data_IF_698573830341
#
_entry.id   IF_698573830341
#
_cell.length_a   1.000
_cell.length_b   1.000
_cell.length_c   1.000
_cell.angle_alpha   90.00
_cell.angle_beta   90.00
_cell.angle_gamma   90.00
#
_symmetry.space_group_name_H-M   'P 1'
#
loop_
_entity.id
_entity.type
_entity.pdbx_description
1 polymer ?
#
# COMPACT_ATOMS: atom_id res chain seq x y z
N UNK A 1 -22.13 -7.64 6.49
CA UNK A 1 -21.72 -8.27 6.83
C UNK A 1 -20.54 -6.75 7.61
N UNK A 2 -20.66 -7.17 8.75
CA UNK A 2 -19.42 -6.10 9.61
C UNK A 2 -18.55 -6.06 9.50
N UNK A 3 -17.86 -5.09 8.66
CA UNK A 3 -16.97 -4.46 8.40
C UNK A 3 -15.82 -4.93 9.29
N UNK A 4 -14.45 -5.74 8.78
CA UNK A 4 -13.82 -6.66 9.72
C UNK A 4 -12.68 -5.61 10.95
N UNK A 5 -12.99 -4.07 10.35
CA UNK A 5 -11.77 -3.33 11.04
C UNK A 5 -12.84 -3.05 12.60
N UNK A 6 -14.50 -3.01 12.86
CA UNK A 6 -15.26 -2.52 13.48
C UNK A 6 -15.23 -2.31 14.89
N UNK A 7 -13.74 -2.71 15.64
CA UNK A 7 -13.72 -3.25 17.20
C UNK A 7 -12.66 -2.17 18.19
N UNK A 8 -13.18 -1.97 19.12
CA UNK A 8 -12.02 -1.10 19.68
C UNK A 8 -11.20 -1.22 19.43
N UNK A 9 -10.89 -2.68 19.14
CA UNK A 9 -9.09 -2.72 19.09
C UNK A 9 -8.44 -1.91 18.34
N UNK A 10 -8.68 -1.74 17.07
CA UNK A 10 -7.99 -0.03 16.24
C UNK A 10 -8.15 0.82 16.94
N UNK A 11 -9.18 1.41 17.48
CA UNK A 11 -9.45 2.45 18.01
C UNK A 11 -8.01 2.43 19.41
N UNK A 12 -7.91 1.66 19.56
CA UNK A 12 -6.93 1.52 21.03
C UNK A 12 -5.72 1.57 20.34
N UNK A 13 -5.60 0.50 19.31
CA UNK A 13 -4.48 0.69 18.51
C UNK A 13 -3.76 2.28 17.79
N UNK A 14 -4.42 3.24 17.54
CA UNK A 14 -4.32 4.03 17.50
C UNK A 14 -4.08 5.13 18.48
N UNK A 15 -4.78 5.04 19.29
CA UNK A 15 -4.65 5.94 20.68
C UNK A 15 -3.45 5.65 21.25
N UNK A 16 -3.04 4.26 21.32
CA UNK A 16 -1.89 3.98 21.94
C UNK A 16 -0.26 4.65 20.99
N UNK A 17 -0.86 4.40 19.64
CA UNK A 17 0.45 4.91 18.76
C UNK A 17 0.32 6.23 19.10
N UNK A 18 -0.43 7.81 19.77
CA UNK A 18 -0.79 8.89 19.37
C UNK A 18 -0.11 9.19 21.40
N UNK A 19 0.59 10.03 21.27
CA UNK A 19 1.46 10.25 22.56
C UNK A 19 0.08 11.69 23.27
N UNK A 20 0.63 11.77 24.66
CA UNK A 20 -0.56 11.67 25.69
C UNK A 20 -1.41 12.73 25.29
N UNK A 21 -3.02 12.37 25.83
CA UNK A 21 -4.02 12.47 26.30
C UNK A 21 -3.72 14.42 26.40
N UNK A 22 -4.02 15.70 25.97
CA UNK A 22 -4.59 16.39 26.16
C UNK A 22 -6.18 16.04 26.53
N UNK A 23 -6.64 16.37 27.98
CA UNK A 23 -8.15 16.62 28.38
C UNK A 23 -8.97 17.42 27.74
N UNK A 24 -9.34 17.52 26.35
CA UNK A 24 -10.70 17.99 26.13
C UNK A 24 -11.91 17.44 25.70
N UNK A 25 -12.68 17.88 26.56
CA UNK A 25 -14.36 17.82 26.84
C UNK A 25 -14.97 17.11 25.72
N UNK A 26 -15.66 15.73 26.81
CA UNK A 26 -16.64 15.36 25.80
C UNK A 26 -18.12 15.77 25.47
N UNK A 27 -18.07 17.25 25.48
CA UNK A 27 -19.83 17.92 25.48
C UNK A 27 -19.43 17.79 23.71
N UNK A 28 -18.07 18.28 22.97
CA UNK A 28 -17.71 18.29 21.15
C UNK A 28 -18.14 16.76 20.80
N UNK A 29 -18.18 16.16 21.55
CA UNK A 29 -18.27 14.70 20.77
C UNK A 29 -19.83 14.31 20.59
N UNK A 30 -21.11 15.36 21.12
CA UNK A 30 -22.06 14.54 21.14
C UNK A 30 -22.77 15.75 20.01
N UNK A 31 -22.30 17.07 19.39
CA UNK A 31 -22.79 17.39 18.20
C UNK A 31 -22.37 16.95 17.17
N UNK A 32 -21.29 16.77 16.90
CA UNK A 32 -20.49 15.77 15.61
C UNK A 32 -21.38 14.61 15.54
N UNK A 33 -21.56 13.47 16.22
CA UNK A 33 -22.01 12.58 15.89
C UNK A 33 -23.54 12.56 15.90
N UNK A 34 -24.45 13.74 16.29
CA UNK A 34 -25.95 14.19 15.52
C UNK A 34 -25.59 14.67 14.10
N UNK A 35 -24.48 15.24 13.91
CA UNK A 35 -24.34 15.67 12.40
C UNK A 35 -24.13 14.53 11.53
N UNK A 36 -22.77 13.73 12.05
CA UNK A 36 -22.38 12.41 11.09
C UNK A 36 -23.54 11.37 11.20
N UNK A 37 -24.48 11.71 11.66
CA UNK A 37 -26.12 10.46 11.17
C UNK A 37 -26.70 10.87 10.08
N UNK A 38 -26.88 12.17 10.32
CA UNK A 38 -27.66 12.85 8.85
C UNK A 38 -27.09 13.19 7.77
N UNK A 39 -25.24 13.04 7.81
CA UNK A 39 -25.19 13.40 6.65
C UNK A 39 -24.31 12.27 5.60
N UNK A 40 -24.06 12.62 4.60
CA UNK A 40 -23.92 11.07 3.51
C UNK A 40 -22.54 10.74 3.59
N UNK A 41 -22.36 9.42 3.28
CA UNK A 41 -21.37 9.14 3.43
C UNK A 41 -19.79 9.95 3.03
N UNK A 42 -19.97 10.52 1.58
CA UNK A 42 -19.17 11.09 0.72
C UNK A 42 -19.47 12.96 1.65
N UNK A 43 -19.98 13.46 2.20
CA UNK A 43 -19.65 14.52 2.98
C UNK A 43 -18.76 14.64 4.48
N UNK A 44 -19.44 12.93 4.70
CA UNK A 44 -18.42 12.42 5.85
C UNK A 44 -16.82 12.57 5.90
N UNK A 45 -16.33 11.58 4.74
CA UNK A 45 -15.33 11.20 3.92
C UNK A 45 -14.68 12.75 3.45
N UNK A 46 -15.40 13.87 3.02
CA UNK A 46 -14.80 14.88 2.36
C UNK A 46 -14.77 15.73 3.72
N UNK A 47 -15.31 15.60 5.03
CA UNK A 47 -14.84 16.45 6.16
C UNK A 47 -13.77 15.38 6.67
N UNK A 48 -13.45 14.45 6.82
CA UNK A 48 -12.73 13.21 7.46
C UNK A 48 -10.98 13.44 6.18
N UNK A 49 -11.23 13.73 5.18
CA UNK A 49 -10.06 14.44 4.48
C UNK A 49 -9.03 16.13 4.84
N UNK A 50 -10.58 16.73 5.21
CA UNK A 50 -9.84 18.22 5.94
C UNK A 50 -9.47 18.02 6.99
N UNK A 51 -9.70 17.09 7.76
CA UNK A 51 -8.95 16.61 9.20
C UNK A 51 -7.91 16.38 9.18
N UNK A 52 -8.02 14.99 8.17
CA UNK A 52 -6.23 14.55 7.59
C UNK A 52 -5.20 15.40 6.99
N UNK A 53 -5.90 16.53 6.51
CA UNK A 53 -5.13 17.46 5.40
C UNK A 53 -4.31 18.15 6.74
N UNK A 54 -4.71 18.39 8.20
CA UNK A 54 -4.55 19.05 9.47
C UNK A 54 -3.86 18.49 10.11
N UNK A 55 -3.53 17.32 9.89
CA UNK A 55 -2.82 16.20 10.75
C UNK A 55 -3.83 15.50 12.00
N UNK A 56 -5.13 15.91 11.91
CA UNK A 56 -6.10 15.52 13.33
C UNK A 56 -6.82 14.04 12.81
N UNK A 57 -5.91 13.18 12.84
CA UNK A 57 -6.31 11.48 12.37
C UNK A 57 -6.97 11.45 13.22
N UNK A 58 -7.36 11.69 14.75
CA UNK A 58 -8.23 11.12 15.92
C UNK A 58 -9.88 11.65 15.58
N UNK A 59 -9.52 13.07 14.73
CA UNK A 59 -11.36 13.54 13.89
C UNK A 59 -11.70 12.97 13.02
N UNK A 60 -10.76 12.26 11.75
CA UNK A 60 -10.70 12.01 10.71
C UNK A 60 -11.14 10.51 10.50
N UNK A 61 -10.76 9.90 11.63
CA UNK A 61 -11.01 8.22 11.75
C UNK A 61 -12.58 7.52 12.15
N UNK A 62 -13.05 8.42 12.93
CA UNK A 62 -14.39 8.28 13.58
C UNK A 62 -14.69 8.61 11.81
N UNK A 63 -14.88 9.39 11.50
CA UNK A 63 -15.77 10.33 10.17
C UNK A 63 -15.97 9.25 9.12
N UNK A 64 -14.31 8.60 8.81
CA UNK A 64 -14.06 7.60 7.61
C UNK A 64 -15.04 5.94 7.76
N UNK A 65 -14.72 5.72 9.11
CA UNK A 65 -15.62 4.50 9.48
C UNK A 65 -16.69 4.72 9.38
N UNK A 66 -17.82 5.94 9.79
CA UNK A 66 -19.16 6.06 9.69
C UNK A 66 -19.56 6.25 8.01
N UNK A 67 -18.49 6.64 7.28
CA UNK A 67 -18.88 6.48 5.78
C UNK A 67 -18.76 5.63 5.34
N UNK A 68 -17.71 4.25 5.80
CA UNK A 68 -17.42 2.66 5.06
C UNK A 68 -18.89 2.53 5.66
N UNK A 69 -19.10 2.12 6.99
CA UNK A 69 -20.37 1.66 7.64
C UNK A 69 -21.59 2.19 6.64
N UNK A 70 -22.13 3.53 6.29
CA UNK A 70 -23.00 3.93 5.60
C UNK A 70 -23.00 2.89 3.75
N UNK A 71 -21.79 3.45 3.23
CA UNK A 71 -21.35 2.91 2.39
C UNK A 71 -19.96 1.68 2.06
N UNK A 72 -20.09 0.62 2.24
CA UNK A 72 -19.48 0.13 2.38
C UNK A 72 -18.32 -0.14 1.02
N UNK A 73 -18.76 0.35 -0.34
CA UNK A 73 -18.36 0.02 -1.13
C UNK A 73 -17.27 1.41 -1.87
N UNK A 74 -17.62 2.55 -0.71
CA UNK A 74 -16.94 3.65 -1.11
C UNK A 74 -15.19 3.14 -1.14
N UNK A 75 -14.71 2.88 -1.91
CA UNK A 75 -13.45 2.67 -1.73
C UNK A 75 -12.42 3.80 -1.45
N UNK A 76 -12.36 4.79 -1.86
CA UNK A 76 -12.05 6.47 -1.59
C UNK A 76 -12.32 6.01 -0.14
N UNK A 77 -12.63 5.85 0.50
CA UNK A 77 -13.28 5.87 2.29
C UNK A 77 -12.33 4.69 2.81
N UNK A 78 -12.21 3.95 2.05
CA UNK A 78 -11.07 2.85 2.24
C UNK A 78 -9.95 2.64 2.09
N UNK A 79 -9.27 3.50 1.11
CA UNK A 79 -8.08 4.34 0.60
C UNK A 79 -7.63 4.95 1.67
N UNK A 80 -8.64 6.11 2.09
CA UNK A 80 -8.45 7.06 3.31
C UNK A 80 -8.25 6.40 4.50
N UNK A 81 -8.82 5.24 5.00
CA UNK A 81 -8.36 4.61 6.46
C UNK A 81 -7.09 3.94 6.14
N UNK A 82 -7.19 2.77 4.84
CA UNK A 82 -5.95 2.33 4.89
C UNK A 82 -4.75 2.99 4.84
N UNK A 83 -4.33 4.35 4.46
CA UNK A 83 -3.79 5.55 4.44
C UNK A 83 -3.01 5.43 5.73
N UNK A 84 -3.83 6.34 6.49
CA UNK A 84 -4.38 6.58 8.14
C UNK A 84 -3.23 5.29 8.43
N UNK A 85 -4.20 4.13 8.56
CA UNK A 85 -3.46 3.06 9.12
C UNK A 85 -2.35 3.17 8.66
N UNK A 86 -1.85 3.08 7.48
CA UNK A 86 -0.46 2.78 7.49
C UNK A 86 0.56 3.39 7.95
N UNK A 87 0.13 5.03 7.94
CA UNK A 87 1.26 5.87 8.54
C UNK A 87 0.90 5.91 10.42
N UNK A 88 0.81 4.82 10.88
CA UNK A 88 0.50 4.58 11.74
C UNK A 88 1.23 3.17 12.07
N UNK A 89 1.93 2.81 11.00
CA UNK A 89 2.28 1.30 10.59
C UNK A 89 1.92 0.02 11.47
N UNK A 90 0.44 0.49 11.42
CA UNK A 90 -0.69 -0.99 11.73
C UNK A 90 -1.28 -1.25 10.08
N UNK A 91 0.64 -1.71 9.29
CA UNK A 91 0.37 -2.41 8.33
C UNK A 91 -0.69 -3.22 8.15
N UNK A 92 -1.14 -4.43 8.49
CA UNK A 92 -1.93 -5.99 8.81
C UNK A 92 -3.52 -4.74 8.31
N UNK A 93 -4.01 -3.81 9.15
CA UNK A 93 -5.17 -3.43 9.34
C UNK A 93 -4.78 -2.64 8.05
N UNK A 94 -4.58 -1.43 7.43
CA UNK A 94 -3.80 -1.02 6.35
C UNK A 94 -4.03 -2.06 5.17
N UNK A 95 -3.58 -3.32 5.38
CA UNK A 95 -3.74 -4.20 4.00
C UNK A 95 -5.04 -4.61 3.61
N UNK A 96 -5.62 -4.89 4.63
CA UNK A 96 -7.53 -4.96 5.00
C UNK A 96 -7.95 -4.34 3.90
N UNK A 97 -7.48 -2.64 4.57
CA UNK A 97 -8.72 -1.66 4.12
C UNK A 97 -8.22 -1.76 2.30
N UNK A 98 -6.95 -1.49 1.85
CA UNK A 98 -6.72 -1.08 0.49
C UNK A 98 -6.92 -2.72 -0.41
N UNK A 99 -6.70 -3.82 0.18
CA UNK A 99 -7.24 -5.44 -0.62
C UNK A 99 -8.72 -5.05 -0.60
N UNK A 100 -9.62 -4.68 0.06
CA UNK A 100 -11.23 -4.44 -0.08
C UNK A 100 -11.74 -3.42 -1.03
N UNK A 101 -10.87 -2.38 -1.07
CA UNK A 101 -10.85 -0.92 -1.98
C UNK A 101 -10.67 -1.97 -3.13
N UNK A 102 -9.65 -2.46 -3.60
CA UNK A 102 -9.09 -3.03 -4.93
C UNK A 102 -10.50 -3.08 -5.80
N UNK A 103 -11.10 -4.43 -5.84
CA UNK A 103 -12.24 -4.72 -6.33
C UNK A 103 -13.67 -3.90 -6.77
N UNK A 104 -13.26 -2.62 -5.66
CA UNK A 104 -14.64 -1.54 -6.09
C UNK A 104 -13.92 -0.85 -6.94
N UNK A 105 -13.14 -0.81 -7.51
CA UNK A 105 -12.35 0.67 -7.97
C UNK A 105 -12.27 0.15 -9.51
N UNK A 106 -13.12 0.96 -10.37
CA UNK A 106 -12.95 0.62 -11.69
C UNK A 106 -11.44 1.08 -12.65
N UNK A 107 -11.04 -0.31 -13.54
CA UNK A 107 -9.85 -0.28 -14.15
C UNK A 107 -9.21 1.05 -14.75
N UNK A 108 -9.72 1.64 -14.64
CA UNK A 108 -9.16 3.31 -15.57
C UNK A 108 -8.77 4.21 -14.50
N UNK A 109 -9.39 4.23 -13.26
CA UNK A 109 -9.43 5.17 -11.55
C UNK A 109 -8.16 4.93 -11.36
N UNK A 110 -7.43 6.54 -11.06
CA UNK A 110 -5.91 6.06 -11.03
C UNK A 110 -5.48 5.77 -9.77
N UNK A 111 -6.57 5.87 -8.42
CA UNK A 111 -6.70 5.21 -7.52
C UNK A 111 -6.39 3.84 -7.39
N UNK A 112 -6.59 2.88 -8.55
CA UNK A 112 -6.58 1.38 -8.34
C UNK A 112 -4.86 1.08 -8.52
N UNK A 113 -4.15 1.76 -8.97
CA UNK A 113 -2.30 1.92 -9.02
C UNK A 113 -1.91 2.33 -7.77
N UNK A 114 -2.83 3.47 -6.75
CA UNK A 114 -2.38 3.90 -5.35
C UNK A 114 -2.87 2.38 -4.40
N UNK A 115 -3.97 1.41 -4.47
CA UNK A 115 -4.26 0.97 -3.92
C UNK A 115 -3.68 -0.79 -3.87
N UNK A 116 -3.37 -0.76 -5.07
CA UNK A 116 -2.27 -1.94 -5.14
C UNK A 116 -1.10 -1.93 -4.44
N UNK A 117 0.10 -0.99 -5.02
CA UNK A 117 0.93 -0.63 -4.90
C UNK A 117 1.15 -0.09 -3.21
N UNK A 118 -0.16 0.26 -2.28
CA UNK A 118 -0.44 0.76 -0.77
C UNK A 118 -0.63 -0.84 -0.15
N UNK A 119 -1.52 -1.66 -0.72
CA UNK A 119 -1.57 -2.90 -0.56
C UNK A 119 -0.19 -3.67 0.23
N UNK A 120 0.64 -3.96 -1.44
CA UNK A 120 1.56 -4.36 -1.76
C UNK A 120 2.60 -4.12 -0.61
N UNK A 121 3.16 -2.86 -0.21
CA UNK A 121 3.66 -2.20 0.89
C UNK A 121 3.43 -2.66 2.07
N UNK A 122 2.11 -2.89 2.29
CA UNK A 122 1.48 -3.38 3.44
C UNK A 122 2.00 -4.74 3.61
N UNK A 123 1.43 -5.60 2.35
CA UNK A 123 1.56 -6.70 3.16
C UNK A 123 3.55 -7.40 3.19
N UNK A 124 4.72 -6.45 2.15
CA UNK A 124 5.59 -6.52 2.39
C UNK A 124 6.42 -6.03 4.15
N UNK A 125 5.81 -4.81 4.75
CA UNK A 125 5.93 -4.66 5.98
C UNK A 125 5.38 -5.50 7.28
N UNK A 126 4.55 -6.42 7.08
CA UNK A 126 4.14 -7.54 7.35
C UNK A 126 5.39 -8.67 7.54
N UNK A 127 6.02 -8.64 6.55
CA UNK A 127 7.01 -9.98 6.05
C UNK A 127 6.34 -10.89 4.88
N UNK A 128 4.94 -10.87 4.85
CA UNK A 128 4.51 -11.24 3.70
C UNK A 128 4.56 -11.30 2.56
N UNK A 129 5.91 -11.60 2.37
CA UNK A 129 6.61 -11.05 0.71
C UNK A 129 5.95 -11.88 -0.43
N UNK A 130 5.09 -13.43 -0.07
CA UNK A 130 4.30 -13.93 -1.69
C UNK A 130 3.14 -12.86 -1.68
N UNK A 131 2.37 -12.28 -1.15
CA UNK A 131 1.37 -11.63 -1.48
C UNK A 131 1.69 -10.48 -1.72
N UNK A 132 2.87 -9.74 -1.14
CA UNK A 132 3.42 -8.04 -1.82
C UNK A 132 3.62 -8.42 -3.10
N UNK A 133 4.34 -9.29 -3.62
CA UNK A 133 4.65 -10.01 -5.22
C UNK A 133 3.68 -9.89 -6.38
N UNK A 134 2.67 -10.77 -5.36
CA UNK A 134 1.58 -11.09 -6.31
C UNK A 134 0.47 -9.68 -6.36
N UNK A 135 0.67 -8.77 -5.53
CA UNK A 135 -0.14 -7.77 -5.70
C UNK A 135 0.57 -6.69 -6.57
N UNK A 136 2.04 -6.35 -6.17
CA UNK A 136 2.52 -5.52 -7.36
C UNK A 136 3.36 -5.80 -8.55
N UNK A 137 2.76 -6.96 -8.81
CA UNK A 137 2.83 -8.13 -10.09
C UNK A 137 0.98 -7.54 -11.07
N UNK A 138 0.49 -7.78 -10.15
CA UNK A 138 -1.10 -7.24 -10.86
C UNK A 138 -1.03 -5.34 -10.72
N UNK A 139 -0.15 -5.20 -10.16
CA UNK A 139 -0.20 -3.23 -10.48
C UNK A 139 0.80 -3.04 -11.90
N UNK A 140 1.66 -3.99 -12.05
CA UNK A 140 2.72 -3.91 -13.19
C UNK A 140 1.80 -3.83 -14.89
N UNK A 141 0.73 -4.64 -14.04
CA UNK A 141 -0.17 -5.25 -15.58
C UNK A 141 -1.26 -4.08 -15.72
N UNK A 142 -1.85 -3.39 -15.04
CA UNK A 142 -2.43 -1.98 -15.21
C UNK A 142 -2.12 -1.26 -16.19
N UNK A 143 -2.54 -0.58 -16.72
CA UNK A 143 -2.18 0.40 -17.77
C UNK A 143 -1.31 2.07 -17.20
N UNK A 144 -0.40 2.36 -17.90
CA UNK A 144 0.57 3.27 -17.21
C UNK A 144 -0.46 4.44 -17.12
N UNK A 145 -0.58 5.26 -15.67
CA UNK A 145 -1.63 6.14 -15.83
C UNK A 145 -0.89 7.71 -16.20
N UNK A 146 -1.26 8.32 -16.81
CA UNK A 146 -0.92 9.74 -17.08
C UNK A 146 -0.69 10.79 -16.47
N UNK A 147 -2.00 10.76 -15.21
CA UNK A 147 -1.63 11.79 -13.84
C UNK A 147 -0.47 11.23 -12.89
N UNK A 148 0.57 12.57 -12.96
CA UNK A 148 2.06 12.47 -12.56
C UNK A 148 2.02 12.11 -10.78
N UNK A 149 0.90 11.92 -10.27
CA UNK A 149 0.76 11.00 -8.95
C UNK A 149 0.35 9.73 -8.98
N UNK A 150 -0.21 9.32 -9.67
CA UNK A 150 -0.71 7.93 -10.09
C UNK A 150 0.47 7.53 -10.80
N UNK A 151 1.19 8.02 -11.74
CA UNK A 151 2.34 7.49 -12.82
C UNK A 151 3.68 7.38 -11.63
N UNK A 152 3.88 8.01 -10.52
CA UNK A 152 5.17 7.77 -9.57
C UNK A 152 5.03 6.62 -9.08
N UNK A 153 3.48 6.53 -8.22
CA UNK A 153 3.52 5.31 -7.43
C UNK A 153 3.11 4.12 -8.48
N UNK A 154 2.91 4.08 -9.49
CA UNK A 154 2.80 3.01 -11.05
C UNK A 154 4.50 2.89 -11.05
N UNK A 155 5.34 3.24 -10.63
CA UNK A 155 6.99 3.26 -11.18
C UNK A 155 7.27 3.04 -9.76
N UNK A 156 6.96 3.53 -8.54
CA UNK A 156 7.51 3.42 -7.32
C UNK A 156 7.02 1.51 -7.41
N UNK A 157 5.70 1.38 -7.72
CA UNK A 157 5.53 -0.38 -7.87
C UNK A 157 6.25 -1.55 -8.32
N UNK A 158 7.06 -0.83 -9.35
CA UNK A 158 7.91 -1.56 -10.02
C UNK A 158 9.48 -1.63 -9.35
N UNK A 159 9.67 -0.36 -8.85
CA UNK A 159 10.96 -0.89 -7.74
C UNK A 159 10.92 -1.77 -6.81
N UNK A 160 9.44 -1.35 -6.14
CA UNK A 160 9.19 -2.04 -5.29
C UNK A 160 9.51 -3.24 -4.92
N UNK A 161 8.57 -4.16 -6.22
CA UNK A 161 8.83 -5.28 -6.99
C UNK A 161 9.84 -6.05 -7.15
N UNK A 162 10.64 -5.07 -8.32
CA UNK A 162 12.17 -5.20 -8.27
C UNK A 162 13.06 -5.59 -6.87
N UNK A 163 13.06 -4.71 -5.88
CA UNK A 163 13.53 -4.88 -4.99
C UNK A 163 13.71 -6.31 -3.82
N UNK A 164 11.67 -6.66 -3.94
CA UNK A 164 11.52 -7.76 -3.21
C UNK A 164 11.85 -8.91 -4.20
N UNK A 165 11.94 -8.62 -5.10
CA UNK A 165 12.46 -10.15 -5.97
C UNK A 165 14.05 -10.33 -5.84
N UNK A 166 14.89 -8.94 -5.78
CA UNK A 166 16.43 -9.26 -5.54
C UNK A 166 16.97 -9.85 -4.35
N UNK A 167 16.11 -9.63 -3.64
CA UNK A 167 16.50 -9.89 -2.02
C UNK A 167 15.61 -11.37 -2.11
N UNK A 168 14.84 -11.73 -2.74
CA UNK A 168 14.51 -13.24 -2.76
C UNK A 168 15.54 -13.95 -3.77
N UNK A 169 16.43 -13.32 -4.46
CA UNK A 169 17.79 -13.85 -5.16
C UNK A 169 17.11 -14.39 -6.61
N UNK A 170 15.65 -13.91 -6.71
CA UNK A 170 15.05 -13.71 -8.15
C UNK A 170 15.87 -12.49 -8.73
N UNK A 171 16.72 -12.52 -9.54
CA UNK A 171 17.31 -11.24 -9.91
C UNK A 171 17.14 -10.58 -11.59
N UNK A 172 17.39 -11.53 -11.98
CA UNK A 172 16.43 -11.55 -13.53
C UNK A 172 15.14 -11.26 -13.59
N UNK A 173 14.35 -11.41 -13.18
CA UNK A 173 12.79 -11.01 -12.74
C UNK A 173 12.91 -9.48 -12.06
N UNK A 174 13.69 -9.67 -11.10
CA UNK A 174 14.12 -8.00 -10.69
C UNK A 174 14.27 -6.96 -11.85
N UNK A 175 15.37 -7.23 -12.35
CA UNK A 175 15.86 -6.60 -13.41
C UNK A 175 15.34 -5.98 -14.54
N UNK A 176 13.95 -6.52 -14.89
CA UNK A 176 12.97 -6.60 -15.74
C UNK A 176 12.37 -5.23 -15.17
N UNK A 177 11.51 -5.18 -14.09
CA UNK A 177 10.64 -4.31 -13.67
C UNK A 177 11.51 -3.29 -13.33
N UNK A 178 12.61 -3.46 -12.71
CA UNK A 178 14.24 -1.94 -12.56
C UNK A 178 13.78 -1.60 -13.70
N UNK A 179 14.48 -1.67 -14.60
CA UNK A 179 15.00 -1.53 -16.28
C UNK A 179 13.34 -0.50 -16.60
N UNK A 180 12.27 -0.84 -16.06
CA UNK A 180 10.94 -0.34 -16.59
C UNK A 180 10.68 0.87 -16.14
N UNK A 181 11.22 0.95 -14.77
CA UNK A 181 11.77 2.31 -14.14
C UNK A 181 12.47 3.07 -14.17
N UNK A 182 13.46 2.90 -15.00
CA UNK A 182 15.08 3.53 -14.88
C UNK A 182 14.58 4.84 -15.39
N UNK A 183 13.48 4.83 -16.75
CA UNK A 183 13.18 5.63 -16.98
C UNK A 183 12.37 7.31 -16.63
N UNK A 184 12.01 6.88 -15.35
CA UNK A 184 11.25 7.74 -14.50
C UNK A 184 12.14 7.90 -13.40
N UNK A 185 13.07 7.20 -12.65
CA UNK A 185 13.69 7.24 -11.41
C UNK A 185 15.60 6.72 -11.99
N UNK A 186 15.99 7.16 -12.33
CA UNK A 186 17.26 7.12 -12.50
C UNK A 186 17.93 6.67 -11.42
N UNK A 187 17.88 6.79 -10.51
CA UNK A 187 18.68 6.49 -8.87
C UNK A 187 18.42 4.82 -9.09
N UNK A 188 17.38 3.96 -9.97
CA UNK A 188 17.29 2.92 -9.80
C UNK A 188 18.53 2.11 -10.50
N UNK A 189 19.33 2.81 -11.21
CA UNK A 189 20.29 2.44 -12.34
C UNK A 189 21.15 1.96 -11.44
N UNK A 190 21.89 2.03 -10.76
CA UNK A 190 22.80 1.50 -10.02
C UNK A 190 22.42 0.06 -9.23
N UNK A 191 21.17 0.19 -9.09
CA UNK A 191 20.53 -0.94 -8.36
C UNK A 191 20.08 -2.08 -9.41
N UNK A 192 20.22 -1.90 -10.54
CA UNK A 192 19.79 -2.74 -12.38
C UNK A 192 20.74 -3.33 -11.99
N UNK A 193 22.25 -2.50 -11.42
CA UNK A 193 23.89 -3.20 -12.45
C UNK A 193 23.66 -4.22 -11.38
N UNK A 194 23.44 -3.93 -9.98
CA UNK A 194 23.92 -4.68 -9.15
C UNK A 194 23.00 -6.03 -8.92
N UNK A 195 21.94 -6.31 -9.85
CA UNK A 195 21.45 -7.15 -10.23
C UNK A 195 21.56 -8.03 -11.57
N UNK A 196 22.35 -7.06 -12.48
CA UNK A 196 23.02 -7.38 -13.45
C UNK A 196 24.15 -8.38 -13.42
N UNK A 197 25.39 -7.90 -12.56
CA UNK A 197 26.68 -8.19 -12.83
C UNK A 197 26.35 -9.64 -11.98
N UNK A 198 25.52 -9.58 -10.73
CA UNK A 198 25.33 -10.75 -10.33
C UNK A 198 24.74 -12.18 -11.07
N UNK A 199 24.38 -11.53 -12.16
CA UNK A 199 23.54 -12.90 -13.17
C UNK A 199 24.91 -12.88 -13.95
N UNK A 200 25.73 -12.70 -14.36
CA UNK A 200 27.01 -12.58 -15.00
C UNK A 200 28.17 -13.52 -14.20
N UNK A 201 28.20 -13.17 -12.95
CA UNK A 201 28.68 -13.93 -11.81
C UNK A 201 28.49 -15.53 -11.56
N UNK A 202 27.00 -15.96 -11.63
CA UNK A 202 26.40 -16.90 -12.03
C UNK A 202 26.55 -17.75 -13.23
N UNK A 203 26.51 -17.08 -14.23
CA UNK A 203 26.47 -18.11 -15.45
C UNK A 203 28.22 -18.32 -15.59
N UNK A 204 29.08 -17.27 -15.07
CA UNK A 204 30.55 -17.83 -15.31
C UNK A 204 30.98 -18.46 -14.54
N UNK A 205 30.33 -18.79 -13.39
CA UNK A 205 30.72 -20.43 -12.01
C UNK A 205 30.47 -21.49 -12.79
N UNK A 206 28.93 -21.54 -13.50
CA UNK A 206 28.50 -22.78 -14.26
C UNK A 206 29.04 -23.43 -15.05
N UNK A 207 29.97 -22.22 -15.73
CA UNK A 207 30.59 -22.08 -17.23
C UNK A 207 32.37 -23.38 -16.50
N UNK A 208 32.37 -23.05 -15.76
CA UNK A 208 33.62 -23.36 -15.44
C UNK A 208 33.75 -25.40 -14.09
N UNK A 209 32.39 -25.67 -14.46
CA UNK A 209 32.18 -27.18 -14.02
C UNK A 209 32.81 -28.10 -14.93
N UNK A 210 34.05 -29.08 -14.60
CA UNK A 210 34.61 -29.94 -15.47
C UNK A 210 33.53 -30.64 -15.82
N UNK A 211 33.39 -31.66 -17.08
CA UNK A 211 32.15 -32.58 -17.07
C UNK A 211 32.90 -33.85 -16.03
N UNK A 212 31.26 -34.11 -15.05
CA UNK A 212 31.68 -35.21 -14.29
C UNK A 212 32.62 -36.21 -15.17
N UNK A 213 33.64 -36.96 -15.21
CA UNK A 213 34.08 -38.18 -15.60
C UNK A 213 33.44 -39.58 -14.52
N UNK A 214 32.43 -39.94 -14.99
CA UNK A 214 31.83 -41.14 -14.79
C UNK A 214 32.82 -41.80 -15.53
N UNK A 215 34.01 -42.86 -14.78
CA UNK A 215 34.70 -43.36 -15.07
C UNK A 215 34.00 -44.80 -15.49
N UNK A 216 34.93 -45.59 -16.16
CA UNK A 216 34.37 -47.26 -16.62
C UNK A 216 33.54 -47.97 -16.20
#
# INVERSE_FOLDING_TARGET
QRWPLGDSRMQSKLESSTAPKFMFEDSKMMDENVSAESSSPEELLQQALQYLGTGCQDQAVPLIRTAIEKNPDLHIALIGMGQTLFSNKLFPEASVCFEHAIPKIEEQDPLLVLAYFSAGLSRKNQGDKETAIKLLQRLTELKEPEQVMSKACYFQGFIALGSILSNEGRKSEAAKYLRAATAYDPGVERFLKECEEAMEDQSSQQSTEPPNLKGP
#
